data_IF_819357203022
#
_entry.id   IF_819357203022
#
_cell.length_a   1.000
_cell.length_b   1.000
_cell.length_c   1.000
_cell.angle_alpha   90.00
_cell.angle_beta   90.00
_cell.angle_gamma   90.00
#
_symmetry.space_group_name_H-M   'P 1'
#
loop_
_entity.id
_entity.type
_entity.pdbx_description
1 polymer ?
#
# COMPACT_ATOMS: atom_id res chain seq x y z
N UNK A 1 5.42 -15.87 14.93
CA UNK A 1 6.64 -15.33 14.49
C UNK A 1 7.50 -15.08 13.31
N UNK A 2 7.62 -16.50 12.77
CA UNK A 2 7.79 -16.75 11.69
C UNK A 2 7.07 -16.44 10.62
N UNK A 3 5.54 -16.87 10.52
CA UNK A 3 4.73 -16.47 9.57
C UNK A 3 4.71 -14.49 9.51
N UNK A 4 4.60 -13.68 10.35
CA UNK A 4 5.15 -12.54 10.43
C UNK A 4 6.09 -11.61 9.59
N UNK A 5 7.31 -12.42 9.98
CA UNK A 5 8.45 -12.32 8.95
C UNK A 5 8.59 -12.41 7.74
N UNK A 6 8.06 -13.50 7.10
CA UNK A 6 7.48 -14.48 6.02
C UNK A 6 7.03 -13.08 5.17
N UNK A 7 5.60 -12.49 5.35
CA UNK A 7 5.12 -11.91 4.97
C UNK A 7 5.72 -10.62 4.84
N UNK A 8 6.64 -10.01 5.66
CA UNK A 8 7.26 -8.90 6.21
C UNK A 8 8.25 -8.80 4.58
N UNK A 9 8.74 -9.89 4.25
CA UNK A 9 9.94 -10.25 3.84
C UNK A 9 9.61 -10.16 2.19
N UNK A 10 7.82 -10.46 1.67
CA UNK A 10 7.42 -10.22 0.46
C UNK A 10 7.35 -9.12 0.37
N UNK A 11 6.60 -8.04 1.14
CA UNK A 11 6.50 -6.54 1.03
C UNK A 11 8.08 -6.00 0.75
N UNK A 12 8.89 -6.75 1.55
CA UNK A 12 10.23 -5.71 1.14
C UNK A 12 10.35 -6.30 -0.36
N UNK A 13 10.40 -7.34 -0.87
CA UNK A 13 10.51 -7.46 -2.22
C UNK A 13 9.91 -6.87 -2.88
N UNK A 14 8.15 -6.91 -2.85
CA UNK A 14 7.63 -6.10 -3.63
C UNK A 14 8.15 -4.28 -3.69
N UNK A 15 8.37 -3.71 -2.84
CA UNK A 15 8.73 -2.28 -2.86
C UNK A 15 10.21 -2.35 -2.96
N UNK A 16 11.06 -3.39 -3.27
CA UNK A 16 12.41 -3.41 -4.14
C UNK A 16 12.05 -3.20 -5.86
N UNK A 17 11.37 -3.96 -5.90
CA UNK A 17 11.10 -4.33 -7.04
C UNK A 17 10.47 -2.84 -7.62
N UNK A 18 9.80 -1.79 -7.36
CA UNK A 18 9.37 -1.03 -7.87
C UNK A 18 10.05 0.04 -7.50
N UNK A 19 11.00 -0.03 -6.10
CA UNK A 19 12.12 1.13 -5.69
C UNK A 19 13.39 0.16 -5.82
N UNK A 20 14.19 0.25 -6.48
CA UNK A 20 15.44 -0.91 -5.88
C UNK A 20 16.11 0.19 -4.78
N UNK A 21 16.72 -0.14 -3.81
CA UNK A 21 17.04 -0.04 -3.04
C UNK A 21 16.31 0.63 -1.79
N UNK A 22 15.05 0.70 -2.19
CA UNK A 22 14.23 1.16 -0.71
C UNK A 22 14.24 0.52 0.28
N UNK A 23 13.90 0.86 1.36
CA UNK A 23 13.62 0.06 2.92
C UNK A 23 12.72 0.75 3.67
N UNK A 24 12.05 -0.55 4.19
CA UNK A 24 10.96 -0.51 4.89
C UNK A 24 11.35 -0.68 6.23
N UNK A 25 10.43 0.23 7.12
CA UNK A 25 10.76 -0.29 8.61
C UNK A 25 9.52 -0.38 9.07
N UNK A 26 8.89 -1.68 9.67
CA UNK A 26 7.73 -1.78 10.11
C UNK A 26 7.85 -1.84 11.77
N UNK A 27 6.88 -0.89 11.82
CA UNK A 27 7.02 -0.25 13.36
C UNK A 27 6.32 -1.22 14.43
N UNK A 28 7.29 -1.54 15.29
CA UNK A 28 6.42 -2.83 16.60
C UNK A 28 6.02 -2.34 17.75
N UNK A 29 6.11 -1.00 17.71
CA UNK A 29 5.69 0.58 18.85
C UNK A 29 4.94 1.59 17.85
N UNK A 30 4.42 2.19 18.61
CA UNK A 30 4.20 3.64 18.10
C UNK A 30 4.68 4.66 17.92
N UNK A 31 5.37 5.06 16.90
CA UNK A 31 6.57 5.27 16.32
C UNK A 31 6.24 7.11 16.84
N UNK A 32 7.20 7.37 17.81
CA UNK A 32 7.48 8.70 17.99
C UNK A 32 7.77 9.72 16.78
N UNK A 33 6.94 10.38 16.43
CA UNK A 33 7.29 11.53 15.54
C UNK A 33 8.30 11.04 14.21
N UNK A 34 7.36 10.46 13.34
CA UNK A 34 8.03 10.55 11.94
C UNK A 34 7.54 11.75 11.19
N UNK A 35 8.54 12.56 10.56
CA UNK A 35 7.74 13.45 9.56
C UNK A 35 7.38 13.15 8.74
N UNK A 36 7.93 12.17 7.85
CA UNK A 36 7.26 11.48 6.69
C UNK A 36 6.89 9.91 6.94
N UNK A 37 5.71 9.63 6.25
CA UNK A 37 5.65 7.84 5.81
C UNK A 37 6.85 7.28 4.85
N UNK A 38 7.50 8.12 3.55
CA UNK A 38 7.84 8.20 2.68
C UNK A 38 8.81 9.10 2.15
N UNK A 39 9.69 9.42 1.99
CA UNK A 39 10.85 10.19 1.98
C UNK A 39 11.95 10.38 0.53
N UNK A 40 11.09 8.80 -0.20
CA UNK A 40 11.58 8.86 -1.74
C UNK A 40 12.43 7.67 -1.48
N UNK A 41 13.03 7.28 -0.28
CA UNK A 41 14.20 5.96 -0.03
C UNK A 41 13.64 5.32 1.15
N UNK A 42 13.09 5.77 2.05
CA UNK A 42 12.71 4.93 3.16
C UNK A 42 11.27 4.77 3.09
N UNK A 43 10.76 3.74 3.74
CA UNK A 43 9.00 3.94 3.81
C UNK A 43 9.14 3.62 5.59
N UNK A 44 8.24 4.07 6.09
CA UNK A 44 7.55 4.26 7.75
C UNK A 44 5.90 4.29 7.69
N UNK A 45 5.47 3.28 7.43
CA UNK A 45 4.14 2.51 7.52
C UNK A 45 3.79 3.37 8.68
N UNK A 46 2.79 3.75 8.85
CA UNK A 46 2.28 4.16 10.18
C UNK A 46 1.44 2.89 10.56
N UNK A 47 0.58 2.73 11.97
CA UNK A 47 -0.34 1.70 12.22
C UNK A 47 0.58 0.60 13.43
N UNK A 48 -0.34 0.19 13.77
CA UNK A 48 0.51 -1.32 14.87
C UNK A 48 0.46 -2.56 14.32
N UNK A 49 -0.62 -2.79 13.27
CA UNK A 49 -0.86 -3.90 12.31
C UNK A 49 -0.18 -3.91 11.84
N UNK A 50 0.04 -5.33 10.99
CA UNK A 50 0.71 -5.40 9.49
C UNK A 50 -0.40 -5.11 8.56
N UNK A 51 -1.46 -5.19 8.57
CA UNK A 51 -2.73 -5.03 8.03
C UNK A 51 -3.01 -3.67 7.79
N UNK A 52 -2.88 -1.94 9.24
CA UNK A 52 -2.68 -1.34 8.74
C UNK A 52 -1.67 -0.82 8.23
N UNK A 53 -0.12 -1.09 8.03
CA UNK A 53 0.94 -0.57 7.54
C UNK A 53 1.48 -0.86 6.30
N UNK A 54 -0.15 -2.20 5.47
CA UNK A 54 -0.37 -2.32 3.37
C UNK A 54 -0.92 -0.93 3.63
N UNK A 55 -1.22 0.04 3.83
CA UNK A 55 -2.28 1.22 3.54
C UNK A 55 -0.71 2.01 2.63
N UNK A 56 0.40 2.60 3.26
CA UNK A 56 1.13 3.44 3.07
C UNK A 56 2.41 2.96 1.85
N UNK A 57 2.35 1.03 1.90
CA UNK A 57 2.25 0.11 0.85
C UNK A 57 2.12 0.17 -0.07
N UNK A 58 0.64 0.47 -0.78
CA UNK A 58 0.04 0.31 -1.14
C UNK A 58 -0.27 1.85 -2.07
N UNK A 59 -0.23 2.73 -1.35
CA UNK A 59 0.27 4.27 -2.18
C UNK A 59 1.58 4.07 -2.76
N UNK A 60 2.60 3.44 -2.04
CA UNK A 60 4.29 3.28 -3.05
C UNK A 60 4.48 2.40 -4.29
N UNK A 61 3.32 1.85 -3.71
CA UNK A 61 2.88 0.26 -5.28
C UNK A 61 2.43 0.82 -6.58
N UNK A 62 1.14 1.77 -6.15
CA UNK A 62 0.16 2.62 -7.20
C UNK A 62 0.67 3.90 -7.98
N UNK A 63 2.21 4.63 -6.91
CA UNK A 63 2.85 5.66 -7.57
C UNK A 63 3.16 5.51 -8.81
N UNK A 64 3.21 6.54 -9.30
CA UNK A 64 4.14 6.33 -10.82
C UNK A 64 5.42 6.88 -10.09
N UNK A 65 6.67 6.19 -10.91
CA UNK A 65 8.36 5.99 -11.06
C UNK A 65 8.48 7.05 -10.98
N UNK A 66 8.15 8.52 -11.03
CA UNK A 66 8.40 9.95 -10.84
C UNK A 66 8.24 10.13 -9.53
N UNK A 67 6.39 9.79 -9.19
CA UNK A 67 6.18 10.16 -7.99
C UNK A 67 6.56 8.92 -6.54
N UNK A 68 7.05 8.12 -6.74
CA UNK A 68 8.26 7.79 -5.73
C UNK A 68 9.17 7.80 -5.54
N UNK A 69 9.67 8.95 -6.28
CA UNK A 69 10.92 9.51 -5.61
C UNK A 69 10.73 10.71 -4.75
N UNK A 70 9.10 10.66 -4.53
CA UNK A 70 8.97 12.41 -4.06
C UNK A 70 8.80 11.95 -2.47
N UNK A 71 8.37 13.28 -1.71
CA UNK A 71 8.08 12.76 0.25
C UNK A 71 6.40 12.49 -0.60
N UNK A 72 6.47 11.44 0.38
CA UNK A 72 4.84 11.38 0.61
C UNK A 72 3.72 11.05 -1.05
N UNK A 73 4.69 10.59 -1.88
CA UNK A 73 4.57 10.12 -3.07
C UNK A 73 3.69 10.85 -4.04
N UNK A 74 3.89 12.08 -3.88
CA UNK A 74 3.09 13.45 -4.05
C UNK A 74 1.74 13.15 -4.03
N UNK A 75 1.70 13.04 -2.70
CA UNK A 75 -0.04 13.42 -2.30
C UNK A 75 -0.19 14.57 -1.63
N UNK A 76 0.93 15.19 -1.32
CA UNK A 76 0.97 16.42 -0.25
C UNK A 76 0.29 15.40 1.07
N UNK A 77 0.28 16.45 1.90
CA UNK A 77 0.32 16.27 3.23
C UNK A 77 -0.23 15.30 3.72
N UNK A 78 0.33 14.49 4.84
CA UNK A 78 -0.24 13.32 5.59
C UNK A 78 -1.30 13.86 6.52
N UNK A 79 -2.17 13.56 6.70
CA UNK A 79 -3.19 14.27 7.43
C UNK A 79 -3.14 13.95 9.17
N UNK A 80 -2.21 12.38 9.32
CA UNK A 80 -1.78 12.32 10.32
C UNK A 80 -0.28 12.58 10.59
N UNK A 81 0.46 13.09 10.36
CA UNK A 81 1.85 14.24 10.92
C UNK A 81 1.60 15.85 9.93
N UNK A 82 2.18 16.53 10.69
CA UNK A 82 2.48 17.83 10.57
C UNK A 82 3.67 18.26 9.65
N UNK A 83 3.07 17.68 8.13
CA UNK A 83 4.27 17.78 7.33
C UNK A 83 3.60 18.79 6.50
N UNK A 84 4.90 19.83 5.52
CA UNK A 84 4.41 20.57 4.51
C UNK A 84 5.23 20.20 3.12
N UNK A 85 4.63 18.91 2.60
CA UNK A 85 4.68 18.66 1.31
C UNK A 85 4.20 18.99 0.53
N UNK A 86 3.99 19.82 -0.43
CA UNK A 86 3.45 19.54 -2.23
C UNK A 86 2.65 18.86 -2.46
N UNK A 87 1.59 18.82 -2.78
CA UNK A 87 0.41 17.61 -3.32
C UNK A 87 0.88 17.91 -5.17
N UNK A 88 1.19 17.00 -6.40
CA UNK A 88 1.89 17.26 -7.15
C UNK A 88 0.95 16.70 -8.14
N UNK A 89 -0.32 16.12 -7.83
CA UNK A 89 -1.53 15.67 -8.84
C UNK A 89 -3.13 16.43 -8.43
N UNK A 90 -3.78 16.79 -9.22
CA UNK A 90 -5.02 17.31 -9.15
C UNK A 90 -5.64 16.54 -8.03
N UNK A 91 -6.96 16.98 -6.96
CA UNK A 91 -7.55 16.44 -6.02
C UNK A 91 -8.02 15.42 -5.88
N UNK A 92 -8.85 15.41 -7.40
CA UNK A 92 -9.72 14.44 -7.81
C UNK A 92 -8.97 13.14 -8.09
N UNK A 93 -7.51 13.24 -8.86
CA UNK A 93 -6.83 12.01 -9.17
C UNK A 93 -6.03 11.54 -7.57
N UNK A 94 -5.98 12.18 -7.13
CA UNK A 94 -5.46 12.01 -5.30
C UNK A 94 -6.36 11.27 -4.92
N UNK A 95 -7.84 11.86 -4.63
CA UNK A 95 -8.95 11.16 -3.81
C UNK A 95 -9.22 9.91 -4.75
N UNK A 96 -9.05 9.80 -5.95
CA UNK A 96 -9.23 8.27 -6.94
C UNK A 96 -8.41 7.14 -7.00
N UNK A 97 -6.87 7.79 -6.24
CA UNK A 97 -5.28 7.27 -6.00
C UNK A 97 -6.41 6.23 -4.59
N UNK A 98 -6.47 7.20 -3.62
CA UNK A 98 -6.62 6.42 -2.08
C UNK A 98 -7.84 5.57 -2.24
N UNK A 99 -8.85 5.72 -3.26
CA UNK A 99 -9.71 4.09 -3.29
C UNK A 99 -9.03 3.21 -3.58
N UNK A 100 -8.13 4.01 -4.70
CA UNK A 100 -7.67 2.32 -5.25
C UNK A 100 -6.51 1.86 -4.80
N UNK A 101 -6.12 2.51 -3.30
CA UNK A 101 -4.98 2.01 -2.42
C UNK A 101 -5.74 1.19 -1.50
N UNK A 102 -6.64 1.88 -0.73
CA UNK A 102 -7.82 0.93 -0.45
C UNK A 102 -8.11 -1.03 -0.35
N UNK A 103 -8.26 0.04 -1.76
CA UNK A 103 -8.69 -1.65 -2.82
C UNK A 103 -7.49 -2.76 -2.87
N UNK A 104 -6.11 -2.04 -3.11
CA UNK A 104 -5.09 -2.93 -3.22
C UNK A 104 -4.43 -2.98 -1.62
N UNK A 105 -4.63 -2.38 -0.83
CA UNK A 105 -4.58 -3.03 0.80
C UNK A 105 -5.00 -3.94 0.82
N UNK A 106 -6.66 -4.38 1.05
CA UNK A 106 -7.31 -5.12 0.92
C UNK A 106 -6.73 -6.69 0.21
N UNK A 107 -6.46 -6.01 -1.31
CA UNK A 107 -6.12 -7.52 -1.80
C UNK A 107 -4.50 -7.67 -1.08
N UNK A 108 -4.00 -6.82 -0.63
CA UNK A 108 -2.62 -7.71 -0.21
C UNK A 108 -3.14 -8.03 0.99
N UNK A 109 -4.19 -7.94 2.09
CA UNK A 109 -4.22 -8.73 3.03
C UNK A 109 -4.85 -10.03 2.64
N UNK A 110 -5.63 -10.35 1.72
CA UNK A 110 -6.10 -11.46 1.25
C UNK A 110 -4.90 -12.44 0.35
N UNK A 111 -3.79 -11.52 0.06
CA UNK A 111 -2.77 -12.63 -0.57
C UNK A 111 -1.91 -13.08 0.25
N UNK A 112 -1.31 -12.33 1.51
CA UNK A 112 -0.78 -12.23 2.06
C UNK A 112 -1.20 -13.42 3.44
N UNK A 113 -2.76 -13.52 3.42
CA UNK A 113 -3.44 -14.16 4.89
C UNK A 113 -3.29 -13.97 5.70
N UNK A 114 -3.64 -12.03 5.54
CA UNK A 114 -3.86 -11.54 6.90
C UNK A 114 -5.52 -11.28 7.34
N UNK A 115 -5.55 -10.69 8.33
CA UNK A 115 -7.19 -10.54 9.07
C UNK A 115 -7.57 -9.24 8.01
N UNK A 116 -8.38 -9.77 7.34
CA UNK A 116 -9.20 -8.57 5.73
C UNK A 116 -10.52 -7.89 7.05
N UNK A 117 -10.67 -8.31 7.80
CA UNK A 117 -12.15 -7.98 8.28
C UNK A 117 -11.36 -6.68 9.20
N UNK A 118 -10.36 -6.66 9.90
CA UNK A 118 -9.51 -5.64 9.85
C UNK A 118 -9.45 -4.76 9.22
N UNK A 119 -9.08 -4.72 8.14
CA UNK A 119 -8.86 -3.50 6.64
C UNK A 119 -10.13 -3.27 6.36
N UNK A 120 -11.33 -3.84 6.42
CA UNK A 120 -12.44 -3.46 6.00
C UNK A 120 -13.27 -2.65 6.98
N UNK A 121 -13.00 -3.34 8.36
CA UNK A 121 -13.48 -2.46 9.53
C UNK A 121 -12.77 -0.87 9.54
N UNK A 122 -11.54 -0.58 9.40
CA UNK A 122 -10.39 0.56 9.55
C UNK A 122 -10.51 1.46 8.55
N UNK A 123 -10.85 0.96 7.39
CA UNK A 123 -11.23 1.36 6.09
C UNK A 123 -13.00 1.90 5.90
N UNK A 124 -13.80 1.18 6.21
CA UNK A 124 -15.13 0.83 6.31
C UNK A 124 -15.39 0.79 4.67
N UNK A 125 -14.40 -0.68 4.11
CA UNK A 125 -14.65 -1.02 2.66
C UNK A 125 -15.52 -1.95 2.87
N UNK A 126 -16.31 -2.31 1.33
CA UNK A 126 -16.66 -3.24 0.80
C UNK A 126 -15.75 -4.40 0.72
N UNK A 127 -16.42 -5.92 0.20
CA UNK A 127 -15.34 -6.86 0.22
C UNK A 127 -14.58 -6.08 -1.15
N UNK A 128 -13.87 -7.24 -1.65
CA UNK A 128 -12.97 -7.29 -3.31
C UNK A 128 -13.90 -7.74 -4.19
N UNK A 129 -14.52 -7.13 -4.87
CA UNK A 129 -14.78 -7.58 -6.02
C UNK A 129 -14.18 -8.32 -7.34
N UNK A 130 -14.49 -9.23 -8.36
CA UNK A 130 -13.74 -9.06 -9.61
C UNK A 130 -13.05 -7.91 -10.12
N UNK A 131 -14.57 -6.91 -10.44
CA UNK A 131 -14.23 -5.93 -11.31
C UNK A 131 -13.26 -4.64 -10.50
N UNK A 132 -13.10 -4.82 -9.81
CA UNK A 132 -12.12 -3.96 -8.60
C UNK A 132 -10.97 -4.45 -8.77
N UNK A 133 -10.47 -5.56 -8.94
CA UNK A 133 -8.74 -6.26 -8.95
C UNK A 133 -8.99 -6.40 -10.82
N UNK A 134 -9.52 -6.48 -11.75
CA UNK A 134 -9.42 -6.08 -13.26
C UNK A 134 -8.96 -4.40 -13.17
N UNK A 135 -9.87 -3.55 -12.48
CA UNK A 135 -9.30 -1.87 -12.62
C UNK A 135 -7.91 -1.71 -11.51
N UNK A 136 -7.60 -2.24 -10.56
CA UNK A 136 -6.25 -2.13 -10.30
C UNK A 136 -5.62 -2.42 -11.28
N UNK A 137 -5.71 -3.93 -12.09
CA UNK A 137 -4.29 -4.74 -12.70
C UNK A 137 -4.63 -3.99 -13.79
N UNK A 138 -5.48 -2.98 -14.40
CA UNK A 138 -5.69 -2.10 -15.82
C UNK A 138 -5.27 -0.82 -16.10
N UNK A 139 -5.42 -0.37 -14.36
CA UNK A 139 -4.57 1.11 -14.21
C UNK A 139 -3.02 1.09 -13.34
N UNK A 140 -2.75 -0.06 -12.72
CA UNK A 140 -1.76 -0.49 -12.15
C UNK A 140 -0.60 -1.43 -12.25
N UNK A 141 -0.98 -2.05 -13.63
CA UNK A 141 -0.15 -3.37 -13.90
C UNK A 141 0.95 -3.81 -13.33
N UNK A 142 1.82 -2.92 -13.28
CA UNK A 142 3.01 -2.96 -12.45
C UNK A 142 3.10 -3.29 -10.91
N UNK A 143 2.12 -2.46 -10.22
CA UNK A 143 1.97 -2.36 -8.87
C UNK A 143 2.15 -3.60 -8.41
N UNK A 144 1.78 -4.94 -8.71
CA UNK A 144 2.02 -6.39 -8.36
C UNK A 144 2.54 -7.11 -9.57
N UNK A 145 3.39 -8.12 -9.38
CA UNK A 145 4.27 -9.00 -9.64
C UNK A 145 2.87 -9.91 -10.98
N UNK A 146 3.24 -10.35 -11.90
CA UNK A 146 2.43 -11.08 -12.60
C UNK A 146 1.61 -12.18 -12.12
N UNK A 147 2.82 -13.18 -11.27
CA UNK A 147 2.44 -14.07 -10.14
C UNK A 147 1.54 -13.89 -9.07
N UNK A 148 1.33 -12.57 -8.63
CA UNK A 148 -0.11 -12.24 -7.87
C UNK A 148 -0.86 -11.46 -8.10
N UNK A 149 -0.76 -11.08 -9.51
CA UNK A 149 -1.99 -10.79 -9.97
C UNK A 149 -2.57 -12.60 -10.70
N UNK A 150 -2.09 -12.92 -11.14
CA UNK A 150 -2.71 -14.59 -11.21
C UNK A 150 -3.50 -15.34 -10.02
N UNK A 151 -3.05 -14.75 -8.80
CA UNK A 151 -3.14 -15.38 -7.49
C UNK A 151 -4.69 -14.44 -7.05
N UNK A 152 -4.60 -12.94 -7.22
CA UNK A 152 -5.76 -12.11 -7.03
C UNK A 152 -7.04 -12.46 -7.84
N UNK A 153 -6.77 -12.88 -8.79
CA UNK A 153 -7.61 -13.38 -9.98
C UNK A 153 -8.31 -14.56 -9.37
N UNK A 154 -7.47 -15.34 -9.06
CA UNK A 154 -8.01 -17.13 -8.21
C UNK A 154 -8.69 -16.82 -7.44
N UNK A 155 -8.45 -15.64 -6.66
CA UNK A 155 -9.40 -15.65 -4.88
C UNK A 155 -10.44 -14.97 -5.40
N UNK A 156 -10.87 -13.93 -5.93
CA UNK A 156 -11.69 -13.26 -5.86
C UNK A 156 -12.54 -14.28 -6.97
N UNK A 157 -12.34 -14.90 -7.82
CA UNK A 157 -13.11 -15.94 -8.40
C UNK A 157 -14.08 -17.14 -8.03
N UNK A 158 -13.11 -17.28 -6.75
CA UNK A 158 -13.47 -18.20 -5.35
C UNK A 158 -14.62 -18.00 -4.43
N UNK A 159 -14.52 -16.63 -4.29
CA UNK A 159 -15.24 -16.13 -3.64
C UNK A 159 -16.96 -15.18 -3.64
#
# INVERSE_FOLDING_TARGET
MARRRAQEDQLRELVRRVVPGATIYFPRRRPYRVGLSWNGRNLRPTGMTLESQLHEIAHLLLASPERRRQPEFGLGPDPYRRNDVPCLIPREEADLEETHTCWLQLLLAQLLELDEMAVRVEFQLEPLTPSMVETLQRVYPDSLPPSWWQRARAHVASA
#
